data_IF_674020258177
#
_entry.id   IF_674020258177
#
_cell.length_a   1.000
_cell.length_b   1.000
_cell.length_c   1.000
_cell.angle_alpha   90.00
_cell.angle_beta   90.00
_cell.angle_gamma   90.00
#
_symmetry.space_group_name_H-M   'P 1'
#
loop_
_entity.id
_entity.type
_entity.pdbx_description
1 polymer ?
#
# COMPACT_ATOMS: atom_id res chain seq x y z
N UNK A 1 -20.37 -18.63 -45.94
CA UNK A 1 -19.90 -19.64 -43.92
C UNK A 1 -19.05 -18.58 -43.26
N UNK A 2 -19.51 -17.78 -42.67
CA UNK A 2 -18.07 -16.83 -41.64
C UNK A 2 -18.45 -17.91 -40.54
N UNK A 3 -17.51 -18.27 -39.71
CA UNK A 3 -17.57 -18.67 -38.85
C UNK A 3 -16.98 -17.29 -37.93
N UNK A 4 -18.09 -16.89 -36.61
CA UNK A 4 -18.07 -15.72 -35.94
C UNK A 4 -16.62 -16.88 -35.07
N UNK A 5 -15.08 -16.11 -34.76
CA UNK A 5 -14.34 -15.98 -33.59
C UNK A 5 -15.00 -14.72 -32.68
N UNK A 6 -15.76 -14.47 -31.50
CA UNK A 6 -15.96 -13.36 -30.72
C UNK A 6 -15.41 -13.96 -29.47
N UNK A 7 -15.04 -13.28 -28.98
CA UNK A 7 -14.97 -13.21 -27.52
C UNK A 7 -14.32 -14.49 -26.72
N UNK A 8 -13.51 -14.84 -26.23
CA UNK A 8 -12.78 -15.48 -25.34
C UNK A 8 -11.35 -14.47 -24.57
N UNK A 9 -11.39 -13.32 -24.76
CA UNK A 9 -9.91 -12.75 -24.33
C UNK A 9 -10.06 -11.09 -23.24
N UNK A 10 -11.53 -11.06 -23.05
CA UNK A 10 -11.76 -10.39 -21.86
C UNK A 10 -11.56 -10.50 -20.57
N UNK A 11 -11.46 -11.37 -19.92
CA UNK A 11 -11.62 -12.30 -18.76
C UNK A 11 -10.41 -12.24 -17.31
N UNK A 12 -9.31 -11.73 -17.99
CA UNK A 12 -7.96 -11.97 -17.55
C UNK A 12 -7.67 -10.38 -16.88
N UNK A 13 -8.29 -9.17 -17.16
CA UNK A 13 -7.38 -8.51 -16.91
C UNK A 13 -8.23 -7.60 -15.76
N UNK A 14 -9.26 -8.12 -14.77
CA UNK A 14 -9.96 -7.25 -14.05
C UNK A 14 -9.66 -7.54 -12.71
N UNK A 15 -8.60 -8.32 -12.32
CA UNK A 15 -8.00 -8.47 -10.72
C UNK A 15 -6.49 -7.87 -10.22
N UNK A 16 -5.80 -6.91 -11.50
CA UNK A 16 -5.09 -5.85 -11.52
C UNK A 16 -4.85 -4.59 -11.53
N UNK A 17 -5.86 -4.42 -12.05
CA UNK A 17 -6.70 -2.70 -12.49
C UNK A 17 -6.77 -2.05 -11.63
N UNK A 18 -5.63 -1.45 -10.99
CA UNK A 18 -5.88 -0.34 -10.32
C UNK A 18 -4.96 0.47 -9.64
N UNK A 19 -3.61 0.38 -10.30
CA UNK A 19 -2.80 1.55 -9.93
C UNK A 19 -2.27 2.21 -11.38
N UNK A 20 -2.53 3.49 -11.42
CA UNK A 20 -2.38 4.01 -12.65
C UNK A 20 -0.93 4.51 -12.88
N UNK A 21 0.05 3.76 -12.01
CA UNK A 21 1.37 4.15 -12.61
C UNK A 21 1.88 3.03 -12.60
N UNK A 22 1.95 2.22 -13.87
CA UNK A 22 2.85 1.12 -14.26
C UNK A 22 2.33 -0.24 -14.05
N UNK A 23 1.66 -0.42 -15.23
CA UNK A 23 1.42 -1.98 -15.54
C UNK A 23 2.66 -2.83 -15.22
N UNK A 24 2.64 -3.02 -14.01
CA UNK A 24 4.08 -3.82 -13.51
C UNK A 24 3.91 -5.34 -14.80
N UNK A 25 5.11 -5.17 -15.05
CA UNK A 25 5.13 -5.60 -16.23
C UNK A 25 6.18 -7.04 -14.97
N UNK A 26 5.19 -7.88 -14.61
CA UNK A 26 5.21 -9.72 -14.40
C UNK A 26 5.89 -10.40 -15.38
N UNK A 27 6.71 -10.79 -14.81
CA UNK A 27 7.20 -12.68 -16.40
C UNK A 27 6.10 -13.31 -15.55
N UNK A 28 5.79 -13.88 -16.91
CA UNK A 28 4.63 -15.24 -16.58
C UNK A 28 5.82 -16.12 -17.29
N UNK A 29 6.14 -17.03 -16.24
CA UNK A 29 7.18 -18.17 -15.97
C UNK A 29 6.22 -19.63 -16.55
N UNK A 30 5.43 -19.83 -15.83
CA UNK A 30 4.46 -20.90 -16.64
C UNK A 30 3.23 -20.09 -16.65
N UNK A 31 2.23 -20.39 -17.99
CA UNK A 31 0.91 -19.99 -18.72
C UNK A 31 0.23 -21.48 -18.34
N UNK A 32 -0.99 -21.01 -17.77
CA UNK A 32 -2.11 -21.99 -17.82
C UNK A 32 -2.64 -22.32 -18.90
N UNK A 33 -2.73 -23.91 -19.30
CA UNK A 33 -3.40 -24.41 -20.13
C UNK A 33 -4.39 -25.77 -19.89
N UNK A 34 -5.21 -25.54 -19.25
CA UNK A 34 -6.35 -26.85 -18.24
C UNK A 34 -6.54 -27.92 -19.58
N UNK A 35 -6.44 -27.57 -20.59
CA UNK A 35 -6.49 -28.42 -21.86
C UNK A 35 -5.54 -29.68 -22.16
N UNK A 36 -4.19 -28.80 -21.62
CA UNK A 36 -2.90 -30.07 -21.82
C UNK A 36 -2.76 -30.99 -20.78
N UNK A 37 -3.78 -31.49 -20.14
CA UNK A 37 -3.73 -32.77 -19.30
C UNK A 37 -2.66 -33.09 -18.25
N UNK A 38 -1.75 -32.39 -18.01
CA UNK A 38 -0.62 -32.52 -17.01
C UNK A 38 -0.92 -31.63 -15.71
N UNK A 39 -0.38 -31.74 -14.80
CA UNK A 39 -0.59 -30.88 -13.42
C UNK A 39 -0.35 -29.64 -13.29
N UNK A 40 0.64 -29.34 -13.71
CA UNK A 40 1.85 -28.29 -14.16
C UNK A 40 0.74 -27.35 -15.06
N UNK A 41 0.50 -27.91 -16.25
CA UNK A 41 -0.47 -26.63 -17.24
C UNK A 41 -1.91 -26.27 -16.55
N UNK A 42 -2.01 -26.44 -15.42
CA UNK A 42 -3.50 -25.74 -14.51
C UNK A 42 -2.83 -24.54 -14.21
N UNK A 43 -1.26 -24.82 -13.63
CA UNK A 43 -0.80 -22.98 -12.95
C UNK A 43 -0.23 -22.42 -13.91
N UNK A 44 -0.77 -21.14 -13.68
CA UNK A 44 -0.23 -19.86 -13.71
C UNK A 44 0.48 -19.40 -12.93
N UNK A 45 1.65 -19.20 -13.20
CA UNK A 45 3.07 -18.47 -12.42
C UNK A 45 3.91 -17.19 -12.92
N UNK A 46 3.32 -16.52 -12.09
CA UNK A 46 4.27 -15.13 -12.27
C UNK A 46 5.31 -14.60 -11.46
N UNK A 47 6.49 -13.80 -12.11
CA UNK A 47 7.29 -13.08 -11.40
C UNK A 47 7.78 -11.99 -11.48
N UNK A 48 7.07 -10.97 -10.58
CA UNK A 48 7.74 -9.54 -10.60
C UNK A 48 8.28 -8.73 -9.65
N UNK A 49 8.57 -7.66 -9.68
CA UNK A 49 9.19 -6.96 -8.64
C UNK A 49 9.46 -5.50 -8.90
N UNK A 50 10.34 -4.65 -8.05
CA UNK A 50 10.76 -3.24 -8.34
C UNK A 50 12.17 -3.14 -7.40
N UNK A 51 13.06 -2.84 -8.35
CA UNK A 51 14.46 -2.21 -7.40
C UNK A 51 14.02 -0.65 -6.85
N UNK A 52 13.96 0.09 -5.94
CA UNK A 52 14.10 1.08 -5.59
C UNK A 52 15.37 1.90 -4.90
N UNK A 53 16.41 2.09 -5.34
CA UNK A 53 17.18 2.95 -4.87
C UNK A 53 16.82 4.10 -4.49
N UNK A 54 17.39 4.98 -3.31
CA UNK A 54 16.47 6.13 -3.19
C UNK A 54 17.61 7.13 -2.31
N UNK A 55 17.47 8.68 -2.57
CA UNK A 55 18.00 9.59 -1.78
C UNK A 55 16.97 10.43 -1.08
N UNK A 56 17.08 10.70 0.61
CA UNK A 56 16.74 11.47 0.52
C UNK A 56 17.40 12.35 1.44
N UNK A 57 16.41 13.53 2.20
CA UNK A 57 16.97 14.82 2.36
C UNK A 57 16.11 16.07 3.28
N UNK A 58 16.35 15.65 4.76
CA UNK A 58 15.41 16.68 5.72
C UNK A 58 16.14 17.61 5.92
N UNK A 59 15.48 18.76 5.74
CA UNK A 59 16.13 19.86 6.09
C UNK A 59 15.64 20.65 7.26
N UNK A 60 16.10 20.00 8.54
CA UNK A 60 15.50 20.38 9.73
C UNK A 60 15.48 22.07 10.04
N UNK A 61 14.96 22.75 10.83
CA UNK A 61 15.01 24.28 10.89
C UNK A 61 15.86 23.98 12.13
N UNK A 62 15.97 23.45 13.03
CA UNK A 62 16.78 23.28 14.23
C UNK A 62 18.25 22.23 14.04
N UNK A 63 18.06 21.86 13.03
CA UNK A 63 19.61 20.50 12.73
C UNK A 63 18.84 19.15 13.62
N UNK A 64 18.15 19.11 14.36
CA UNK A 64 17.95 18.07 15.55
C UNK A 64 17.13 16.87 15.12
N UNK A 65 16.01 17.34 13.99
CA UNK A 65 15.41 16.34 13.11
C UNK A 65 15.65 16.22 11.59
N UNK A 66 16.76 16.84 10.94
CA UNK A 66 17.23 16.99 10.01
C UNK A 66 17.83 15.72 9.72
N UNK A 67 17.79 14.89 8.92
CA UNK A 67 18.40 13.57 8.04
C UNK A 67 18.98 13.53 6.66
N UNK A 68 20.40 13.19 6.53
CA UNK A 68 20.89 12.69 5.02
C UNK A 68 20.44 11.36 5.18
N UNK A 69 19.67 11.18 4.07
CA UNK A 69 20.23 9.42 3.16
C UNK A 69 20.64 9.22 2.27
N UNK A 70 22.15 9.41 2.26
CA UNK A 70 23.04 9.07 0.61
C UNK A 70 22.76 7.53 0.09
N UNK A 71 21.33 7.11 -0.20
CA UNK A 71 21.05 5.74 -0.81
C UNK A 71 20.69 5.03 0.47
N UNK A 72 19.33 4.95 0.27
CA UNK A 72 18.73 3.73 1.02
C UNK A 72 17.62 2.90 -0.11
N UNK A 73 17.21 1.79 0.70
CA UNK A 73 16.37 1.34 -0.58
C UNK A 73 14.69 1.97 0.06
N UNK A 74 14.02 2.51 -1.32
CA UNK A 74 13.12 2.96 -1.00
C UNK A 74 11.91 1.70 -1.25
N UNK A 75 12.07 0.68 -0.63
CA UNK A 75 10.83 -0.32 -1.09
C UNK A 75 11.58 -1.47 -1.96
N UNK A 76 12.36 -1.73 -2.33
CA UNK A 76 12.82 -3.09 -3.36
C UNK A 76 11.63 -4.27 -2.99
N UNK A 77 11.25 -4.55 -3.48
CA UNK A 77 10.18 -5.97 -3.53
C UNK A 77 10.30 -6.99 -4.69
N UNK A 78 10.26 -8.38 -4.03
CA UNK A 78 9.83 -9.61 -5.01
C UNK A 78 8.73 -9.51 -4.97
N UNK A 79 7.62 -10.37 -6.45
CA UNK A 79 6.41 -11.11 -5.98
C UNK A 79 6.61 -12.04 -6.80
N UNK A 80 5.97 -13.01 -6.13
CA UNK A 80 5.40 -14.36 -7.23
C UNK A 80 3.88 -14.88 -6.70
N UNK A 81 3.32 -15.02 -7.82
CA UNK A 81 1.91 -15.20 -7.54
C UNK A 81 1.84 -16.65 -8.35
N UNK A 82 0.81 -17.11 -7.73
CA UNK A 82 0.19 -18.42 -8.03
C UNK A 82 -1.02 -18.63 -8.15
N UNK A 83 -1.71 -19.29 -9.84
CA UNK A 83 -3.08 -19.10 -9.65
C UNK A 83 -3.25 -20.59 -10.29
N UNK A 84 -3.83 -21.57 -9.62
CA UNK A 84 -4.16 -23.06 -9.96
C UNK A 84 -5.06 -23.07 -10.18
N UNK A 85 -6.25 -23.75 -11.87
CA UNK A 85 -6.99 -23.91 -11.87
C UNK A 85 -7.38 -25.16 -11.31
N UNK A 86 -8.89 -25.89 -10.56
CA UNK A 86 -8.76 -26.38 -10.15
C UNK A 86 -10.18 -27.16 -10.50
N UNK A 87 -11.27 -26.51 -11.24
CA UNK A 87 -12.48 -27.04 -11.74
C UNK A 87 -13.64 -25.85 -11.67
N UNK A 88 -14.47 -25.88 -12.81
CA UNK A 88 -15.24 -24.97 -13.54
C UNK A 88 -14.47 -23.40 -13.44
N UNK A 89 -15.00 -22.39 -12.51
CA UNK A 89 -14.58 -21.52 -12.49
C UNK A 89 -13.89 -21.28 -11.10
N UNK A 90 -13.46 -22.24 -10.09
CA UNK A 90 -12.71 -22.41 -9.11
C UNK A 90 -11.20 -22.60 -9.28
N UNK A 91 -9.98 -21.74 -8.60
CA UNK A 91 -8.79 -21.61 -8.99
C UNK A 91 -8.57 -21.42 -7.32
N UNK A 92 -7.39 -22.28 -7.39
CA UNK A 92 -6.23 -21.89 -5.78
C UNK A 92 -5.63 -20.93 -6.05
N UNK A 93 -5.40 -20.06 -5.20
CA UNK A 93 -4.31 -18.86 -5.34
C UNK A 93 -3.53 -18.81 -4.15
N UNK A 94 -1.90 -18.35 -4.95
CA UNK A 94 -1.43 -17.37 -3.64
C UNK A 94 -0.48 -16.55 -3.80
N UNK A 95 0.16 -15.59 -2.89
CA UNK A 95 0.83 -14.82 -3.33
C UNK A 95 1.95 -14.33 -2.66
N UNK A 96 3.10 -14.32 -2.81
CA UNK A 96 4.14 -13.68 -1.99
C UNK A 96 5.13 -12.35 -2.18
N UNK A 97 4.90 -11.89 -1.48
CA UNK A 97 5.61 -10.43 -1.85
C UNK A 97 7.05 -10.61 -0.42
N UNK A 98 7.82 -10.67 -1.18
CA UNK A 98 9.50 -10.39 -0.30
C UNK A 98 10.20 -8.59 -0.55
N UNK A 99 9.90 -8.38 0.56
CA UNK A 99 11.06 -7.00 0.73
C UNK A 99 12.68 -7.33 0.79
N UNK A 100 12.71 -6.21 -0.14
CA UNK A 100 15.02 -6.58 0.02
C UNK A 100 15.25 -5.47 0.36
N UNK A 101 15.95 -4.96 1.35
CA UNK A 101 17.07 -4.32 2.14
C UNK A 101 17.96 -4.10 1.37
N UNK A 102 18.37 -3.84 -0.02
CA UNK A 102 19.57 -3.94 -0.97
C UNK A 102 21.18 -3.16 -0.13
N UNK A 103 20.95 -2.24 0.13
CA UNK A 103 21.87 -1.70 0.91
C UNK A 103 22.44 -2.54 2.20
N UNK A 104 21.89 -3.22 3.19
CA UNK A 104 21.55 -4.19 4.17
C UNK A 104 22.65 -5.59 3.98
N UNK A 105 21.64 -5.99 2.64
CA UNK A 105 22.27 -7.22 1.64
C UNK A 105 23.45 -6.93 1.06
N UNK A 106 24.39 -5.99 0.78
CA UNK A 106 25.75 -6.04 0.20
C UNK A 106 26.48 -5.17 1.39
N UNK A 107 25.99 -4.84 2.70
CA UNK A 107 26.62 -4.19 3.48
C UNK A 107 27.16 -2.84 3.20
N UNK A 108 26.74 -2.19 2.31
CA UNK A 108 27.03 -1.21 1.32
C UNK A 108 27.15 -0.02 2.16
N UNK A 109 26.37 0.17 3.24
CA UNK A 109 26.54 1.84 3.74
C UNK A 109 26.20 1.61 5.36
N UNK A 110 27.30 2.15 6.25
CA UNK A 110 26.97 2.29 7.67
C UNK A 110 26.41 3.27 7.91
N UNK A 111 25.47 3.91 7.16
CA UNK A 111 24.15 4.69 7.59
C UNK A 111 23.19 4.22 7.64
N UNK A 112 22.93 3.07 7.33
CA UNK A 112 21.67 2.34 8.16
C UNK A 112 22.02 1.94 9.38
N UNK A 113 21.16 1.62 9.71
CA UNK A 113 21.01 1.51 11.22
C UNK A 113 22.04 -0.05 11.19
N UNK A 114 22.85 -0.20 11.95
CA UNK A 114 23.05 -1.83 12.57
C UNK A 114 22.04 -2.27 12.93
N UNK A 115 21.45 -3.98 12.77
CA UNK A 115 20.73 -4.64 12.48
C UNK A 115 19.62 -4.42 11.76
N UNK A 116 19.44 -3.40 10.79
CA UNK A 116 18.09 -3.39 9.39
C UNK A 116 18.43 -4.85 8.77
N UNK A 117 17.16 -5.70 8.86
CA UNK A 117 16.88 -6.58 7.95
C UNK A 117 17.10 -6.76 6.98
N UNK A 118 18.44 -7.46 6.23
CA UNK A 118 18.37 -7.97 4.54
C UNK A 118 17.05 -8.25 4.12
N UNK A 119 15.93 -8.86 5.05
CA UNK A 119 14.77 -9.21 4.12
C UNK A 119 13.51 -9.05 4.56
N UNK A 120 12.55 -8.77 4.58
CA UNK A 120 11.01 -8.49 5.07
C UNK A 120 10.05 -9.10 4.23
N UNK A 121 9.44 -9.86 5.24
CA UNK A 121 8.08 -10.95 4.35
C UNK A 121 6.41 -9.55 4.35
N UNK A 122 6.42 -9.00 3.36
CA UNK A 122 5.62 -7.90 3.12
C UNK A 122 3.79 -8.68 3.02
N UNK A 123 4.16 -9.96 2.10
CA UNK A 123 2.72 -10.00 2.15
C UNK A 123 3.03 -11.79 1.91
N UNK A 124 1.78 -12.44 2.37
CA UNK A 124 2.23 -14.25 2.13
C UNK A 124 0.57 -14.38 2.35
N UNK A 125 0.08 -14.71 1.38
CA UNK A 125 -1.44 -15.41 1.13
C UNK A 125 -1.64 -16.44 0.69
N UNK A 126 -2.70 -17.48 0.46
CA UNK A 126 -3.53 -17.89 0.09
C UNK A 126 -5.10 -18.26 -0.01
N UNK A 127 -5.93 -18.46 -0.87
CA UNK A 127 -6.93 -18.90 -0.83
C UNK A 127 -7.78 -19.49 -2.03
N UNK A 128 -8.97 -19.33 -2.45
CA UNK A 128 -9.61 -19.95 -3.30
C UNK A 128 -10.26 -18.18 -4.50
N UNK A 129 -10.61 -18.57 -5.60
CA UNK A 129 -10.86 -17.09 -6.38
C UNK A 129 -12.24 -17.92 -7.03
N UNK A 130 -13.14 -17.67 -7.61
CA UNK A 130 -14.19 -17.83 -8.52
C UNK A 130 -14.93 -17.00 -8.85
N UNK A 131 -15.01 -16.61 -10.24
CA UNK A 131 -15.83 -15.41 -10.49
C UNK A 131 -17.41 -15.28 -9.99
N UNK A 132 -18.11 -16.80 -10.08
CA UNK A 132 -18.66 -17.23 -9.33
C UNK A 132 -19.39 -16.52 -7.88
N UNK A 133 -18.33 -16.85 -7.04
CA UNK A 133 -18.71 -17.01 -5.64
C UNK A 133 -17.95 -15.92 -5.09
N UNK A 134 -16.87 -15.04 -5.91
CA UNK A 134 -15.63 -13.93 -5.35
C UNK A 134 -14.41 -14.77 -4.91
N UNK A 135 -13.92 -13.98 -3.95
CA UNK A 135 -12.69 -14.64 -3.58
C UNK A 135 -12.22 -14.32 -2.24
N UNK A 136 -11.78 -15.92 -1.76
CA UNK A 136 -11.62 -15.67 -0.31
C UNK A 136 -9.73 -16.21 -0.34
N UNK A 137 -9.32 -15.33 0.61
CA UNK A 137 -7.84 -15.66 0.98
C UNK A 137 -7.73 -15.26 2.77
N UNK A 138 -6.23 -15.91 2.91
CA UNK A 138 -6.46 -16.11 4.76
C UNK A 138 -4.73 -16.25 4.01
N UNK A 139 -4.12 -15.08 5.35
CA UNK A 139 -2.25 -14.60 5.55
C UNK A 139 -2.35 -13.22 5.96
N UNK A 140 -1.35 -12.97 5.81
CA UNK A 140 -0.52 -11.44 5.42
C UNK A 140 -1.22 -11.14 4.20
N UNK A 141 -1.48 -9.84 4.13
CA UNK A 141 -2.29 -9.73 2.80
C UNK A 141 -2.75 -7.98 2.86
N UNK A 142 -3.00 -7.14 1.72
CA UNK A 142 -3.70 -5.77 2.17
C UNK A 142 -5.15 -6.13 3.14
N UNK A 143 -4.91 -4.82 3.47
CA UNK A 143 -5.96 -4.90 4.42
C UNK A 143 -7.37 -4.39 3.77
N UNK A 144 -8.52 -4.16 3.77
CA UNK A 144 -9.96 -3.60 3.32
C UNK A 144 -9.21 -2.06 3.25
N UNK A 145 -9.09 -1.43 4.38
CA UNK A 145 -8.94 -0.01 4.41
C UNK A 145 -8.05 0.40 3.38
N UNK A 146 -6.83 -0.38 3.45
CA UNK A 146 -5.96 -0.02 2.12
C UNK A 146 -6.22 -0.22 0.94
N UNK A 147 -6.49 -1.58 0.44
CA UNK A 147 -7.24 -2.00 -0.99
C UNK A 147 -8.21 -0.86 -1.58
N UNK A 148 -9.19 -0.21 -0.99
CA UNK A 148 -10.49 0.51 -1.18
C UNK A 148 -9.69 2.18 -0.49
N UNK A 149 -9.47 2.39 0.34
CA UNK A 149 -9.17 4.03 0.39
C UNK A 149 -7.52 4.29 -0.08
N UNK A 150 -6.94 3.72 0.96
CA UNK A 150 -4.96 4.50 1.15
C UNK A 150 -4.28 4.22 -0.23
N UNK A 151 -4.78 2.88 -0.91
CA UNK A 151 -4.32 2.69 -2.69
C UNK A 151 -4.34 4.03 -3.29
N UNK A 152 -5.88 4.47 -3.39
CA UNK A 152 -5.80 5.72 -4.32
C UNK A 152 -5.08 7.04 -3.97
N UNK A 153 -4.60 7.34 -2.86
CA UNK A 153 -3.55 8.37 -2.73
C UNK A 153 -2.15 7.44 -2.45
N UNK A 154 -1.69 6.61 -2.22
CA UNK A 154 -0.58 6.16 -2.40
C UNK A 154 0.22 6.01 -3.88
N UNK A 155 0.57 7.03 -4.23
CA UNK A 155 0.62 7.66 -5.55
C UNK A 155 1.79 7.64 -5.67
N UNK A 156 2.50 8.95 -4.42
CA UNK A 156 3.73 9.49 -4.41
C UNK A 156 4.63 8.70 -3.43
N UNK A 157 6.14 9.16 -3.75
CA UNK A 157 7.25 7.95 -2.89
C UNK A 157 7.04 8.46 -2.02
N UNK A 158 6.74 9.69 -1.17
CA UNK A 158 7.02 10.17 0.05
C UNK A 158 5.55 9.83 1.13
N UNK A 159 6.03 9.12 2.26
CA UNK A 159 4.72 8.76 3.05
C UNK A 159 3.21 9.23 3.59
N UNK A 160 2.44 8.00 2.91
CA UNK A 160 0.87 8.52 3.48
C UNK A 160 0.88 8.68 4.67
N UNK A 161 1.03 10.04 5.17
CA UNK A 161 1.00 10.66 6.73
C UNK A 161 -0.60 10.82 6.72
N UNK A 162 -1.37 11.39 6.12
CA UNK A 162 -2.59 11.71 5.93
C UNK A 162 -3.64 10.32 6.16
N UNK A 163 -2.69 8.85 6.01
CA UNK A 163 -3.78 8.43 5.98
C UNK A 163 -3.27 7.11 7.15
N UNK A 164 -4.44 6.20 7.62
CA UNK A 164 -3.73 5.09 8.61
C UNK A 164 -2.97 4.68 8.43
N UNK A 165 -2.59 4.08 7.05
CA UNK A 165 -1.38 2.69 6.97
C UNK A 165 0.02 3.45 7.42
N UNK A 166 -0.08 4.89 6.95
CA UNK A 166 1.07 5.39 7.21
C UNK A 166 1.55 6.07 8.52
N UNK A 167 0.55 6.25 9.53
CA UNK A 167 0.67 6.41 10.87
C UNK A 167 0.07 6.29 11.97
N UNK A 168 -0.58 4.71 11.96
CA UNK A 168 -0.93 3.68 12.86
C UNK A 168 0.45 3.12 13.59
N UNK A 169 0.16 2.00 14.96
CA UNK A 169 0.93 1.42 15.51
C UNK A 169 1.72 0.88 14.66
N UNK A 170 1.63 -0.04 13.67
CA UNK A 170 1.96 -0.86 12.48
C UNK A 170 0.89 -1.37 12.17
N UNK A 171 0.34 -0.78 10.16
CA UNK A 171 -0.52 -1.36 9.38
C UNK A 171 -0.43 -2.63 9.20
N UNK A 172 0.67 -3.33 9.65
CA UNK A 172 0.34 -5.33 9.37
C UNK A 172 -0.21 -5.45 10.91
N UNK A 173 -0.35 -4.89 11.52
CA UNK A 173 -1.05 -5.45 13.26
C UNK A 173 -2.19 -4.38 13.63
N UNK A 174 -2.67 -3.28 12.92
CA UNK A 174 -3.82 -2.68 13.79
C UNK A 174 -4.96 -2.72 12.39
N UNK A 175 -4.06 -3.83 11.01
CA UNK A 175 -5.20 -4.16 9.82
C UNK A 175 -5.35 -2.74 9.47
N UNK A 176 -4.86 -1.27 9.05
CA UNK A 176 -5.15 -0.63 8.50
C UNK A 176 -3.88 -0.78 6.99
N UNK A 177 -3.11 -1.72 7.16
CA UNK A 177 -1.99 -2.07 5.77
C UNK A 177 -1.76 -3.14 5.20
N UNK A 178 -0.71 -3.66 5.45
CA UNK A 178 -0.71 -5.14 5.46
C UNK A 178 -1.33 -6.22 6.13
N UNK A 179 -2.75 -6.52 6.32
CA UNK A 179 -2.76 -7.42 7.47
C UNK A 179 -1.92 -8.22 7.56
N UNK A 180 -1.41 -8.82 8.95
CA UNK A 180 -1.49 -10.23 9.29
C UNK A 180 -2.24 -10.74 9.82
N UNK A 181 -2.61 -12.58 9.78
CA UNK A 181 -3.62 -13.21 10.34
C UNK A 181 -4.83 -12.76 9.92
N UNK A 182 -4.98 -11.90 8.48
CA UNK A 182 -6.43 -12.21 8.39
C UNK A 182 -7.22 -13.38 7.33
N UNK A 183 -8.67 -13.06 7.27
CA UNK A 183 -9.22 -13.66 6.46
C UNK A 183 -10.38 -12.72 5.78
N UNK A 184 -9.73 -12.60 4.17
CA UNK A 184 -10.69 -11.83 3.58
C UNK A 184 -11.40 -11.96 1.98
N UNK A 185 -12.74 -11.61 2.28
CA UNK A 185 -13.44 -12.02 1.22
C UNK A 185 -13.81 -10.81 0.23
N UNK A 186 -13.57 -11.09 -1.07
CA UNK A 186 -14.09 -9.68 -2.22
C UNK A 186 -15.29 -10.59 -2.76
N UNK A 187 -16.04 -9.65 -3.36
CA UNK A 187 -16.89 -10.00 -4.46
C UNK A 187 -17.55 -9.28 -4.97
N UNK A 188 -17.13 -9.19 -6.41
CA UNK A 188 -18.13 -8.30 -7.40
C UNK A 188 -19.11 -8.29 -7.32
N UNK A 189 -20.00 -7.25 -7.44
CA UNK A 189 -21.63 -7.58 -8.00
C UNK A 189 -21.89 -5.77 -8.86
N UNK A 190 -22.22 -5.58 -10.01
CA UNK A 190 -21.66 -4.58 -10.86
C UNK A 190 -21.19 -3.41 -10.87
N UNK A 191 -21.19 -3.03 -10.64
CA UNK A 191 -20.18 -1.69 -10.48
C UNK A 191 -19.76 -1.50 -9.18
N UNK A 192 -19.35 -2.86 -8.78
CA UNK A 192 -19.70 -2.26 -6.93
C UNK A 192 -18.72 -3.63 -6.30
N UNK A 193 -17.23 -3.41 -5.73
CA UNK A 193 -16.41 -4.41 -5.03
C UNK A 193 -16.58 -4.38 -3.77
N UNK A 194 -17.50 -5.76 -3.15
CA UNK A 194 -17.55 -5.47 -1.58
C UNK A 194 -16.72 -6.56 -1.30
N UNK A 195 -16.38 -5.96 -0.24
CA UNK A 195 -14.99 -6.67 0.56
C UNK A 195 -15.64 -6.60 2.46
N UNK A 196 -15.46 -7.76 2.51
CA UNK A 196 -15.53 -8.25 4.53
C UNK A 196 -14.27 -8.98 4.80
N UNK A 197 -14.06 -8.15 6.31
CA UNK A 197 -12.64 -9.79 6.64
C UNK A 197 -12.68 -9.64 8.18
N UNK A 198 -12.17 -10.60 8.69
CA UNK A 198 -11.96 -10.93 10.18
C UNK A 198 -10.01 -11.08 10.44
N UNK A 199 -10.13 -10.39 11.12
CA UNK A 199 -8.75 -9.99 12.01
C UNK A 199 -8.68 -11.52 13.26
N UNK A 200 -7.56 -12.29 12.64
CA UNK A 200 -7.33 -13.18 14.20
C UNK A 200 -6.78 -12.39 15.07
N UNK A 201 -5.96 -12.82 15.97
CA UNK A 201 -5.58 -12.40 17.21
C UNK A 201 -4.14 -12.61 17.08
N UNK A 202 -3.43 -11.26 17.07
CA UNK A 202 -1.81 -11.20 16.87
C UNK A 202 -0.85 -10.66 17.65
N UNK A 203 0.32 -11.01 18.04
CA UNK A 203 1.27 -10.10 18.65
C UNK A 203 2.25 -9.20 18.47
N UNK A 204 2.60 -8.13 18.94
CA UNK A 204 3.35 -7.37 18.47
C UNK A 204 4.38 -6.28 19.45
N UNK A 205 6.00 -6.52 19.56
CA UNK A 205 6.73 -6.39 20.59
C UNK A 205 7.50 -5.42 20.03
N UNK A 206 7.25 -4.25 20.36
CA UNK A 206 7.94 -3.26 19.87
C UNK A 206 9.44 -3.15 20.38
N UNK A 207 10.57 -2.93 19.59
CA UNK A 207 11.68 -2.76 20.41
C UNK A 207 11.87 -1.50 21.82
N UNK A 208 11.11 -0.91 21.88
CA UNK A 208 10.46 0.25 23.09
C UNK A 208 10.18 -0.45 23.73
N UNK A 209 9.89 -1.82 23.95
CA UNK A 209 9.30 -2.39 25.03
C UNK A 209 7.83 -2.18 25.20
N UNK A 210 6.98 -1.70 24.23
CA UNK A 210 5.77 -1.91 24.34
C UNK A 210 4.85 -3.21 23.34
N UNK A 211 4.44 -3.62 24.35
CA UNK A 211 3.94 -5.10 23.65
C UNK A 211 2.30 -4.77 23.79
N UNK A 212 1.82 -4.64 21.79
CA UNK A 212 0.63 -5.00 21.44
C UNK A 212 0.24 -5.88 21.25
N UNK A 213 -0.93 -6.35 21.72
CA UNK A 213 -2.23 -7.67 21.01
C UNK A 213 -3.30 -6.93 20.58
N UNK A 214 -3.57 -7.29 18.84
CA UNK A 214 -4.72 -7.37 18.40
C UNK A 214 -5.29 -8.68 19.01
N UNK A 215 -6.32 -8.28 20.00
CA UNK A 215 -7.49 -9.62 20.49
C UNK A 215 -8.48 -9.87 19.08
N UNK A 216 -8.68 -8.80 18.20
CA UNK A 216 -9.89 -9.70 17.30
C UNK A 216 -10.20 -8.14 16.37
N UNK A 217 -10.64 -8.37 15.56
CA UNK A 217 -11.22 -7.10 14.93
C UNK A 217 -11.68 -8.24 13.24
N UNK A 218 -12.71 -6.92 12.65
CA UNK A 218 -12.74 -7.04 10.83
C UNK A 218 -12.60 -5.93 10.70
N UNK A 219 -13.42 -6.15 9.36
CA UNK A 219 -13.36 -4.87 7.76
C UNK A 219 -14.30 -5.09 7.11
N UNK A 220 -14.87 -3.85 6.86
CA UNK A 220 -15.62 -3.94 5.46
C UNK A 220 -15.35 -2.80 4.72
N UNK A 221 -16.06 -2.79 3.26
CA UNK A 221 -15.54 -2.14 2.36
C UNK A 221 -16.51 -1.87 0.88
N UNK A 222 -17.02 -1.14 0.62
CA UNK A 222 -16.89 -0.96 -1.01
C UNK A 222 -16.09 -0.12 -2.02
N UNK A 223 -15.97 -0.35 -3.10
CA UNK A 223 -15.18 0.28 -3.85
C UNK A 223 -16.21 0.69 -4.93
N UNK A 224 -17.02 1.64 -5.73
CA UNK A 224 -17.67 2.11 -6.22
C UNK A 224 -17.04 2.45 -7.80
N UNK A 225 -17.21 1.88 -8.61
CA UNK A 225 -16.83 2.20 -10.04
C UNK A 225 -17.37 2.89 -11.30
N UNK A 226 -17.51 3.88 -11.17
CA UNK A 226 -18.83 5.27 -11.50
C UNK A 226 -18.64 5.72 -12.85
N UNK A 227 -17.42 5.04 -13.24
CA UNK A 227 -17.03 5.08 -14.78
C UNK A 227 -15.68 4.55 -14.93
N UNK A 228 -15.49 4.31 -15.73
CA UNK A 228 -13.90 2.96 -16.34
C UNK A 228 -12.61 3.86 -15.55
N UNK A 229 -12.84 5.39 -15.63
CA UNK A 229 -11.83 6.37 -15.15
C UNK A 229 -12.20 6.50 -14.00
N UNK A 230 -13.34 6.61 -12.95
CA UNK A 230 -13.52 7.55 -11.87
C UNK A 230 -14.15 6.08 -10.94
N UNK A 231 -13.14 5.79 -9.27
CA UNK A 231 -13.72 5.06 -8.83
C UNK A 231 -13.48 5.39 -7.30
N UNK A 232 -14.80 5.45 -6.25
CA UNK A 232 -14.75 5.90 -5.05
C UNK A 232 -14.60 4.83 -4.03
N UNK A 233 -14.32 5.00 -3.38
CA UNK A 233 -13.72 3.72 -2.21
C UNK A 233 -14.64 4.23 -0.47
N UNK A 234 -14.62 3.44 0.15
CA UNK A 234 -15.03 3.95 1.40
C UNK A 234 -14.97 2.62 2.44
N UNK A 235 -14.51 2.65 3.67
CA UNK A 235 -13.89 0.89 4.68
C UNK A 235 -14.06 1.78 5.48
N UNK A 236 -14.72 0.64 6.39
CA UNK A 236 -14.47 0.84 7.97
C UNK A 236 -13.27 -0.32 8.72
N UNK A 237 -12.37 -0.02 9.36
CA UNK A 237 -12.05 -1.08 10.13
C UNK A 237 -11.57 -1.15 11.89
N UNK A 238 -12.03 -1.94 12.25
CA UNK A 238 -12.20 -2.79 13.28
C UNK A 238 -10.89 -3.39 14.17
N UNK A 239 -10.31 -2.74 15.43
CA UNK A 239 -9.62 -3.95 16.15
C UNK A 239 -9.55 -3.36 17.69
N UNK A 240 -9.74 -4.73 18.10
CA UNK A 240 -9.96 -4.59 19.67
C UNK A 240 -8.16 -5.00 20.01
N UNK A 241 -7.82 -3.71 20.95
CA UNK A 241 -6.67 -4.12 21.03
C UNK A 241 -6.14 -3.94 22.43
N UNK A 242 -5.38 -4.74 23.28
CA UNK A 242 -4.62 -4.79 24.40
C UNK A 242 -3.19 -4.20 24.60
N UNK A 243 -3.25 -3.40 25.35
CA UNK A 243 -1.45 -2.87 25.35
C UNK A 243 -1.31 -3.81 27.05
N UNK A 244 0.01 -3.95 27.03
CA UNK A 244 0.61 -4.64 28.05
C UNK A 244 1.41 -3.81 28.35
N UNK A 245 1.76 -3.65 29.54
CA UNK A 245 2.88 -2.77 30.16
C UNK A 245 2.86 -2.28 31.61
N UNK A 246 3.08 -1.17 31.86
CA UNK A 246 1.77 -0.92 32.93
C UNK A 246 0.43 -0.72 33.64
N UNK A 247 0.05 -2.20 33.90
CA UNK A 247 -1.68 -1.84 34.10
C UNK A 247 -2.25 -2.48 32.55
N UNK A 248 -1.94 -3.35 32.07
CA UNK A 248 -3.15 -3.84 30.65
C UNK A 248 -4.46 -2.77 30.38
N UNK A 249 -4.31 -2.06 29.44
CA UNK A 249 -5.71 -1.17 28.84
C UNK A 249 -5.71 -2.32 27.45
N UNK A 250 -7.14 -2.41 27.28
CA UNK A 250 -7.87 -2.55 26.15
C UNK A 250 -8.56 -1.23 25.46
N UNK A 251 -8.70 -0.90 24.50
CA UNK A 251 -8.56 -0.40 23.57
C UNK A 251 -9.62 -0.64 22.22
N UNK A 252 -11.04 -0.15 22.36
CA UNK A 252 -11.50 -0.17 21.17
C UNK A 252 -10.96 0.61 19.71
N UNK A 253 -10.47 0.37 18.71
CA UNK A 253 -9.92 1.14 17.60
C UNK A 253 -10.78 1.10 16.24
N UNK A 254 -11.26 2.04 15.93
CA UNK A 254 -12.22 2.54 14.58
C UNK A 254 -11.07 3.18 13.62
N UNK A 255 -11.03 2.65 12.23
CA UNK A 255 -10.53 3.61 11.49
C UNK A 255 -11.73 3.45 10.39
N UNK A 256 -11.68 4.47 10.06
CA UNK A 256 -13.13 5.03 8.89
C UNK A 256 -12.31 6.00 7.62
N UNK A 257 -12.58 5.51 6.16
CA UNK A 257 -12.06 6.25 5.75
C UNK A 257 -13.29 6.51 4.33
N UNK A 258 -12.52 7.58 3.26
CA UNK A 258 -13.44 7.54 1.93
C UNK A 258 -12.09 8.22 0.66
N UNK A 259 -11.86 8.04 -0.23
CA UNK A 259 -11.51 8.40 -0.94
C UNK A 259 -11.44 7.90 -2.64
N UNK A 260 -11.37 8.73 -3.14
CA UNK A 260 -11.69 9.44 -5.10
C UNK A 260 -10.44 8.95 -5.41
N UNK A 261 -10.72 8.26 -6.55
CA UNK A 261 -9.23 8.07 -7.68
C UNK A 261 -9.93 8.64 -9.20
N UNK A 262 -9.51 9.65 -10.00
CA UNK A 262 -10.31 9.54 -11.28
C UNK A 262 -8.60 10.20 -12.15
N UNK A 263 -8.58 9.11 -13.18
CA UNK A 263 -7.98 9.20 -14.28
C UNK A 263 -8.35 9.42 -15.68
N UNK A 264 -9.04 10.70 -16.62
CA UNK A 264 -9.25 10.99 -17.09
C UNK A 264 -7.57 11.17 -18.26
N UNK A 265 -7.79 10.40 -19.42
CA UNK A 265 -7.10 10.71 -20.44
C UNK A 265 -5.47 10.63 -19.67
N UNK A 266 -4.64 11.53 -19.80
CA UNK A 266 -3.16 11.32 -18.63
C UNK A 266 -3.38 12.54 -17.22
N UNK A 267 -4.65 12.44 -16.90
CA UNK A 267 -4.52 12.93 -15.87
C UNK A 267 -4.45 11.86 -14.44
N UNK A 268 -4.28 12.39 -13.71
CA UNK A 268 -4.17 11.36 -12.31
C UNK A 268 -5.14 12.52 -10.88
N UNK A 269 -5.78 12.29 -10.60
CA UNK A 269 -6.70 13.08 -9.82
C UNK A 269 -6.71 12.21 -8.42
N UNK A 270 -6.38 12.35 -7.51
CA UNK A 270 -6.77 11.53 -6.10
C UNK A 270 -7.19 12.48 -5.03
N UNK A 271 -7.94 12.47 -3.66
CA UNK A 271 -8.15 12.83 -2.92
C UNK A 271 -8.75 11.33 -2.01
N UNK A 272 -8.16 11.54 -1.33
CA UNK A 272 -8.84 10.47 0.44
C UNK A 272 -8.79 11.22 2.10
N UNK A 273 -9.20 10.74 2.66
CA UNK A 273 -9.40 10.89 4.26
C UNK A 273 -9.85 9.91 4.73
N UNK A 274 -10.14 10.48 5.96
CA UNK A 274 -10.51 9.53 7.11
C UNK A 274 -10.41 10.31 8.60
N UNK A 275 -11.18 9.21 9.36
CA UNK A 275 -11.60 9.71 11.22
C UNK A 275 -10.87 7.99 11.64
N UNK A 276 -10.15 8.32 12.49
CA UNK A 276 -9.44 7.37 13.36
C UNK A 276 -9.59 7.61 14.82
N UNK A 277 -10.11 6.94 15.14
CA UNK A 277 -10.27 6.91 16.91
C UNK A 277 -9.63 6.05 17.55
N UNK A 278 -8.77 6.29 18.94
CA UNK A 278 -7.99 5.32 19.61
C UNK A 278 -6.89 5.61 18.38
N UNK A 279 -6.25 6.16 17.76
CA UNK A 279 -4.79 5.97 16.98
C UNK A 279 -4.31 6.61 17.05
N UNK A 280 -3.38 6.03 17.07
CA UNK A 280 -1.67 7.03 17.61
C UNK A 280 -0.17 6.48 16.41
N UNK A 281 0.14 8.00 16.07
CA UNK A 281 1.48 7.94 15.68
C UNK A 281 2.43 7.46 16.27
N UNK A 282 3.28 7.04 15.48
CA UNK A 282 4.92 5.82 16.00
C UNK A 282 5.55 6.99 16.90
N UNK A 283 5.07 8.05 16.85
CA UNK A 283 7.08 8.90 17.06
C UNK A 283 6.36 9.46 18.80
N UNK A 284 6.91 9.37 19.41
CA UNK A 284 7.29 9.36 20.72
C UNK A 284 6.27 10.06 21.84
N UNK A 285 5.67 8.84 22.05
CA UNK A 285 4.79 8.77 22.74
C UNK A 285 4.93 7.83 24.00
N UNK A 286 4.59 8.23 25.15
CA UNK A 286 4.59 7.27 26.44
C UNK A 286 3.62 5.83 26.27
N UNK A 287 4.40 4.70 26.89
CA UNK A 287 3.31 3.25 26.76
C UNK A 287 2.33 3.72 27.53
N UNK A 288 1.81 4.97 28.65
CA UNK A 288 0.66 5.03 29.28
C UNK A 288 -0.68 5.58 28.15
N UNK A 289 0.16 6.61 26.99
CA UNK A 289 -0.93 7.31 25.98
C UNK A 289 -1.11 6.71 24.82
N UNK A 290 -0.70 5.08 24.27
CA UNK A 290 -0.29 4.45 23.25
C UNK A 290 -1.82 4.13 22.74
N UNK A 291 -3.26 5.08 22.35
CA UNK A 291 -4.13 4.86 22.01
C UNK A 291 -5.25 5.81 22.67
N UNK A 292 -4.47 6.77 23.22
CA UNK A 292 -5.33 7.83 23.84
C UNK A 292 -6.02 8.79 22.63
N UNK A 293 -5.76 9.00 21.50
CA UNK A 293 -6.06 10.26 20.85
C UNK A 293 -7.11 9.87 19.30
N UNK A 294 -8.03 10.47 18.91
CA UNK A 294 -8.82 10.51 17.68
C UNK A 294 -8.03 11.30 16.91
N UNK A 295 -7.53 10.93 15.84
CA UNK A 295 -7.10 11.96 14.60
C UNK A 295 -7.78 12.28 13.77
N UNK A 296 -7.70 12.83 12.78
CA UNK A 296 -8.10 13.15 11.27
C UNK A 296 -6.85 13.11 9.92
N UNK A 297 -7.17 12.49 9.12
CA UNK A 297 -6.30 12.83 8.11
C UNK A 297 -6.82 12.77 6.80
N UNK A 298 -6.26 13.40 5.76
CA UNK A 298 -6.79 13.52 4.46
C UNK A 298 -5.24 13.62 3.66
N UNK A 299 -5.11 13.42 1.96
CA UNK A 299 -4.44 13.39 1.46
C UNK A 299 -4.94 13.44 -0.30
N UNK A 300 -4.73 14.42 -0.70
CA UNK A 300 -4.68 14.81 -2.53
C UNK A 300 -3.45 14.73 -3.22
N UNK A 301 -3.95 14.20 -4.33
CA UNK A 301 -2.71 13.91 -5.61
C UNK A 301 -3.34 14.62 -7.20
N UNK A 302 -2.26 15.49 -7.66
CA UNK A 302 -2.63 15.95 -9.11
C UNK A 302 -1.83 16.08 -9.66
N UNK A 303 -1.53 15.26 -11.12
CA UNK A 303 -0.74 15.12 -11.36
C UNK A 303 -1.32 15.01 -13.57
N UNK A 304 -0.44 15.55 -14.32
CA UNK A 304 -0.47 15.29 -15.45
C UNK A 304 0.68 14.49 -16.25
N UNK A 305 0.42 13.61 -17.00
CA UNK A 305 1.36 12.59 -18.01
C UNK A 305 1.53 13.36 -19.37
N UNK A 306 2.59 14.14 -19.54
CA UNK A 306 3.02 14.59 -21.05
C UNK A 306 3.77 13.50 -21.46
N UNK A 307 2.79 12.74 -22.70
CA UNK A 307 3.45 11.69 -23.46
C UNK A 307 4.10 12.45 -24.34
N UNK A 308 5.69 11.71 -24.92
CA UNK A 308 6.97 11.97 -25.07
C UNK A 308 7.13 11.50 -26.08
N UNK A 309 7.08 9.82 -25.95
CA UNK A 309 7.44 9.05 -27.20
C UNK A 309 8.63 8.91 -27.50
N UNK A 310 10.22 9.58 -27.21
CA UNK A 310 11.62 9.97 -28.15
C UNK A 310 12.15 9.72 -26.79
N UNK A 311 13.42 9.34 -27.23
CA UNK A 311 14.75 9.31 -26.52
C UNK A 311 14.56 8.30 -25.45
N UNK A 312 13.86 7.50 -25.60
CA UNK A 312 13.58 6.39 -24.12
C UNK A 312 12.52 7.25 -23.30
N UNK A 313 12.20 8.42 -23.24
CA UNK A 313 11.48 8.65 -22.00
C UNK A 313 9.95 8.77 -23.00
N UNK A 314 8.77 7.57 -21.88
CA UNK A 314 7.07 8.12 -22.48
C UNK A 314 6.90 8.81 -22.04
N UNK A 315 6.90 9.06 -21.03
CA UNK A 315 5.92 10.45 -20.34
C UNK A 315 6.75 10.62 -19.30
N UNK A 316 6.46 12.26 -19.13
CA UNK A 316 6.99 13.01 -18.03
C UNK A 316 5.72 13.68 -17.21
N UNK A 317 5.33 13.46 -15.67
CA UNK A 317 4.53 13.92 -15.19
C UNK A 317 4.96 15.28 -13.96
N UNK A 318 4.73 16.28 -14.01
CA UNK A 318 4.39 16.94 -12.99
C UNK A 318 3.23 16.58 -12.47
N UNK A 319 3.39 16.94 -10.94
CA UNK A 319 2.35 16.90 -9.83
C UNK A 319 2.40 17.67 -8.68
N UNK A 320 1.64 17.69 -8.19
CA UNK A 320 1.08 18.53 -6.38
C UNK A 320 0.85 17.15 -5.97
N UNK A 321 1.09 17.05 -5.01
CA UNK A 321 0.61 16.01 -3.35
C UNK A 321 0.19 17.34 -2.26
N UNK A 322 0.28 16.51 -1.46
CA UNK A 322 -0.18 16.57 0.09
C UNK A 322 -0.70 16.06 0.81
N UNK A 323 -0.94 16.40 2.36
CA UNK A 323 -1.48 15.65 3.19
C UNK A 323 -1.15 15.95 4.14
N UNK A 324 -2.25 16.14 5.09
CA UNK A 324 -2.32 16.44 6.58
C UNK A 324 -3.12 15.23 7.22
N UNK A 325 -2.71 15.36 8.79
CA UNK A 325 -2.89 14.67 10.06
C UNK A 325 -3.14 15.60 11.21
N UNK A 326 -4.50 15.49 12.13
CA UNK A 326 -4.78 16.33 13.07
C UNK A 326 -5.26 15.63 14.03
N UNK A 327 -4.94 15.76 15.50
CA UNK A 327 -5.54 15.02 16.46
C UNK A 327 -6.61 16.01 17.27
N UNK A 328 -7.04 15.37 17.55
CA UNK A 328 -8.46 16.22 18.45
C UNK A 328 -8.40 16.30 19.74
N UNK A 329 -7.80 15.19 19.79
CA UNK A 329 -7.83 14.88 21.40
C UNK A 329 -6.93 13.54 21.72
N UNK A 330 -6.56 14.09 23.16
CA UNK A 330 -5.46 13.09 23.57
C UNK A 330 -3.85 13.25 23.50
N UNK A 331 -3.58 14.03 22.47
CA UNK A 331 -2.07 14.76 22.34
C UNK A 331 -2.14 16.11 21.16
N UNK A 332 -1.44 16.68 21.66
CA UNK A 332 -1.50 18.51 20.07
C UNK A 332 -0.09 17.76 19.12
N UNK A 333 -0.90 17.65 18.26
CA UNK A 333 0.23 17.07 17.05
C UNK A 333 -0.85 17.66 15.44
N UNK A 334 -0.20 17.80 15.15
CA UNK A 334 -0.76 18.74 13.94
C UNK A 334 0.54 18.47 12.73
N UNK A 335 0.33 17.31 11.36
CA UNK A 335 1.55 18.02 10.43
C UNK A 335 0.75 18.44 9.34
N UNK A 336 1.26 18.88 8.52
CA UNK A 336 0.85 19.14 7.10
C UNK A 336 1.84 18.82 6.04
N UNK A 337 1.83 18.56 4.58
CA UNK A 337 2.94 18.36 3.62
C UNK A 337 1.90 18.61 2.85
N UNK A 338 3.38 19.52 2.23
CA UNK A 338 2.70 20.19 0.96
C UNK A 338 3.87 20.06 -0.50
N UNK A 339 3.29 19.04 -1.60
CA UNK A 339 4.92 19.28 -2.66
C UNK A 339 4.45 19.10 -3.74
N UNK A 340 5.68 19.52 -4.60
CA UNK A 340 5.77 18.97 -5.70
C UNK A 340 6.80 18.44 -6.20
N UNK A 341 6.15 17.43 -7.27
CA UNK A 341 7.11 16.33 -7.72
C UNK A 341 6.97 15.99 -9.37
N UNK A 342 7.99 15.57 -9.94
CA UNK A 342 8.06 14.95 -11.30
C UNK A 342 8.85 13.67 -11.52
N UNK A 343 8.27 13.12 -12.34
CA UNK A 343 8.23 11.40 -12.53
C UNK A 343 8.13 11.59 -14.05
N UNK A 344 9.71 10.83 -14.41
CA UNK A 344 10.30 10.72 -15.81
C UNK A 344 9.93 9.05 -15.83
N UNK A 345 8.60 8.77 -16.52
CA UNK A 345 8.90 7.63 -17.25
C UNK A 345 9.36 7.15 -18.71
N UNK A 346 10.37 6.16 -17.83
CA UNK A 346 11.36 5.63 -19.31
C UNK A 346 10.72 4.27 -20.02
N UNK A 347 11.32 3.86 -21.13
CA UNK A 347 11.50 2.43 -21.53
C UNK A 347 11.99 1.35 -20.87
N UNK A 348 11.09 0.43 -21.20
CA UNK A 348 11.86 -0.73 -19.98
C UNK A 348 11.46 -0.91 -18.59
N UNK A 349 10.12 -0.37 -18.37
CA UNK A 349 10.46 0.10 -16.72
C UNK A 349 11.01 0.65 -15.51
N UNK A 350 12.01 1.70 -16.27
CA UNK A 350 12.92 2.20 -15.29
C UNK A 350 11.31 3.60 -15.44
N UNK A 351 11.83 4.28 -13.95
CA UNK A 351 11.64 5.36 -13.83
C UNK A 351 12.29 6.37 -12.79
N UNK A 352 12.05 7.37 -12.81
CA UNK A 352 12.88 8.48 -12.15
C UNK A 352 12.00 9.51 -11.42
N UNK A 353 11.88 9.63 -10.02
CA UNK A 353 11.21 10.51 -9.29
C UNK A 353 12.07 11.37 -8.56
N UNK A 354 11.70 12.87 -8.24
CA UNK A 354 12.01 14.10 -7.80
C UNK A 354 10.68 14.66 -7.06
N UNK A 355 10.60 14.66 -5.58
CA UNK A 355 9.58 14.99 -4.62
C UNK A 355 10.77 16.46 -3.91
N UNK A 356 9.95 17.52 -4.06
CA UNK A 356 9.93 18.44 -3.17
C UNK A 356 8.76 18.55 -2.08
N UNK A 357 8.36 18.45 -0.84
CA UNK A 357 8.38 18.82 0.24
C UNK A 357 8.37 20.12 1.28
N UNK A 358 7.27 20.45 1.28
CA UNK A 358 7.39 21.63 2.36
C UNK A 358 5.80 21.01 3.44
N UNK A 359 6.96 21.17 4.59
CA UNK A 359 6.07 20.57 5.87
C UNK A 359 6.53 21.11 6.85
N UNK A 360 5.11 21.46 7.73
CA UNK A 360 4.77 22.28 8.77
C UNK A 360 4.07 21.09 9.77
N UNK A 361 4.67 20.84 11.19
CA UNK A 361 4.31 20.40 11.87
C UNK A 361 4.85 20.51 13.42
N UNK A 362 4.12 19.98 14.33
CA UNK A 362 4.51 20.35 15.72
C UNK A 362 5.28 20.12 16.67
N UNK A 363 6.16 19.09 15.55
CA UNK A 363 7.48 18.61 16.28
C UNK A 363 8.69 18.90 15.17
N UNK A 364 8.60 20.38 14.71
CA UNK A 364 9.33 20.92 14.21
C UNK A 364 9.82 19.77 12.93
N UNK A 365 9.45 19.43 12.07
CA UNK A 365 10.00 18.76 11.13
C UNK A 365 10.27 19.53 9.59
N UNK A 366 11.21 19.07 9.17
CA UNK A 366 11.89 20.22 7.99
C UNK A 366 11.59 19.78 6.84
N UNK A 367 11.46 21.27 5.41
CA UNK A 367 11.53 20.44 4.21
C UNK A 367 11.94 19.24 4.00
N UNK A 368 11.74 18.51 2.60
CA UNK A 368 12.37 17.13 2.52
C UNK A 368 12.46 17.47 1.08
N UNK A 369 13.73 16.91 0.18
CA UNK A 369 13.93 16.76 -1.00
C UNK A 369 14.28 14.78 -0.88
N UNK A 370 13.52 14.52 -1.73
CA UNK A 370 13.52 12.96 -2.48
C UNK A 370 14.09 12.79 -3.78
N UNK A 371 14.79 11.64 -3.97
CA UNK A 371 15.53 11.08 -5.42
C UNK A 371 14.79 9.73 -5.49
N UNK A 372 13.84 9.00 -6.37
CA UNK A 372 13.97 7.55 -6.63
C UNK A 372 13.87 7.24 -7.64
N UNK A 373 15.00 6.26 -8.05
CA UNK A 373 14.92 5.69 -8.81
C UNK A 373 14.73 4.34 -8.89
N UNK A 374 13.67 3.61 -9.85
CA UNK A 374 12.81 2.83 -10.12
C UNK A 374 13.16 2.18 -11.29
N UNK A 375 13.17 0.28 -10.81
CA UNK A 375 12.95 -0.70 -12.13
C UNK A 375 11.46 -1.92 -11.98
N UNK A 376 10.75 -1.70 -12.13
CA UNK A 376 9.88 -2.68 -12.55
C UNK A 376 9.76 -3.68 -13.46
N UNK A 377 9.80 -5.11 -13.06
CA UNK A 377 9.74 -6.04 -13.75
C UNK A 377 8.84 -7.08 -13.38
#
# INVERSE_FOLDING_TARGET
MTIKITALAASIGAAVAFMPFATQAEITVLKQDPQAGNPLSRLNFTVGGSIRPQFQNMTGNDGANGYKRNGFDGGTRFRFAADYYLFDDISWISYYELGVNIPAVFDWDNHYAKGATDTTRRMLYTGFKSETWGTLTFGQQNSIYYDVVGVKTDIWDYDMIGQAPGNGINGDYDGSYRTRKSLKYKKTVGDVDLYASYLFSDDYNANNGLNYKRKGGGSLGADYHLTDDLTWGTAWNYTRAEMRGNGNKTYDQNIVGTALSWTPENWTIAAGGGWYQNFMTTKKVSVNDYFAGDAWGLEYFVGYAFPIGQYAVKSIQPYFMGDRIEYVNGRDYLRTDNGVGITFQLDYGFRVDYEHVFTSSTDNLGDMNLVRLRYDF
#
